data_IF_964563512913
#
_entry.id   IF_964563512913
#
_cell.length_a   1.000
_cell.length_b   1.000
_cell.length_c   1.000
_cell.angle_alpha   90.00
_cell.angle_beta   90.00
_cell.angle_gamma   90.00
#
_symmetry.space_group_name_H-M   'P 1'
#
loop_
_entity.id
_entity.type
_entity.pdbx_description
1 polymer ?
#
# COMPACT_ATOMS: atom_id res chain seq x y z
N UNK A 1 -21.99 29.70 -31.47
CA UNK A 1 -22.66 29.11 -30.20
C UNK A 1 -22.74 27.40 -30.27
N UNK A 2 -22.71 26.95 -31.48
CA UNK A 2 -22.50 25.48 -31.30
C UNK A 2 -21.13 24.70 -31.00
N UNK A 3 -20.00 25.69 -31.34
CA UNK A 3 -19.12 25.25 -31.53
C UNK A 3 -18.39 24.87 -30.12
N UNK A 4 -18.82 25.98 -29.20
CA UNK A 4 -18.55 26.02 -27.73
C UNK A 4 -19.32 24.83 -26.81
N UNK A 5 -20.10 24.99 -27.37
CA UNK A 5 -21.23 24.17 -26.66
C UNK A 5 -20.88 22.33 -26.68
N UNK A 6 -20.31 22.13 -27.57
CA UNK A 6 -19.65 20.67 -28.63
C UNK A 6 -18.09 20.56 -27.87
N UNK A 7 -17.13 21.50 -27.87
CA UNK A 7 -15.90 21.22 -27.21
C UNK A 7 -16.25 21.26 -25.45
N UNK A 8 -17.26 21.83 -24.70
CA UNK A 8 -17.39 21.59 -23.67
C UNK A 8 -17.83 19.72 -23.01
N UNK A 9 -19.23 19.79 -23.90
CA UNK A 9 -19.63 17.94 -24.12
C UNK A 9 -18.30 17.39 -23.57
N UNK A 10 -17.82 17.41 -24.95
CA UNK A 10 -16.26 16.52 -25.41
C UNK A 10 -15.79 16.65 -23.90
N UNK A 11 -15.04 17.51 -23.47
CA UNK A 11 -14.34 17.94 -22.48
C UNK A 11 -15.10 16.62 -20.94
N UNK A 12 -15.90 17.01 -20.87
CA UNK A 12 -16.41 16.38 -19.75
C UNK A 12 -16.84 14.96 -20.09
N UNK A 13 -16.87 14.64 -21.03
CA UNK A 13 -16.72 13.06 -21.96
C UNK A 13 -15.56 12.55 -21.53
N UNK A 14 -14.70 13.71 -21.53
CA UNK A 14 -12.73 12.83 -21.93
C UNK A 14 -12.48 13.08 -20.19
N UNK A 15 -13.17 13.51 -19.19
CA UNK A 15 -12.43 14.03 -17.69
C UNK A 15 -13.24 12.95 -17.07
N UNK A 16 -14.10 11.86 -17.52
CA UNK A 16 -14.90 11.01 -17.08
C UNK A 16 -14.00 9.69 -17.39
N UNK A 17 -13.00 9.60 -18.40
CA UNK A 17 -11.99 8.66 -18.21
C UNK A 17 -10.29 8.77 -18.11
N UNK A 18 -10.45 9.89 -17.99
CA UNK A 18 -9.00 10.33 -17.82
C UNK A 18 -9.25 11.82 -16.69
N UNK A 19 -9.85 11.18 -15.41
CA UNK A 19 -9.62 12.16 -14.63
C UNK A 19 -8.60 13.27 -14.04
N UNK A 20 -7.35 12.88 -14.75
CA UNK A 20 -5.87 13.63 -14.34
C UNK A 20 -6.08 15.19 -15.16
N UNK A 21 -7.29 14.77 -16.32
CA UNK A 21 -7.52 16.26 -17.14
C UNK A 21 -8.30 17.51 -16.45
N UNK A 22 -8.59 17.22 -15.19
CA UNK A 22 -9.44 18.23 -13.98
C UNK A 22 -8.36 18.54 -13.10
N UNK A 23 -7.44 18.22 -13.14
CA UNK A 23 -6.06 19.13 -12.59
C UNK A 23 -5.62 20.36 -12.05
N UNK A 24 -5.91 21.01 -11.06
CA UNK A 24 -5.68 22.32 -11.43
C UNK A 24 -3.91 22.70 -12.30
N UNK A 25 -4.38 23.76 -12.77
CA UNK A 25 -2.78 24.09 -13.68
C UNK A 25 -1.90 24.20 -12.79
N UNK A 26 -0.58 24.12 -12.61
CA UNK A 26 0.17 24.27 -11.78
C UNK A 26 0.98 25.19 -12.13
N UNK A 27 0.90 25.95 -11.21
CA UNK A 27 1.24 27.43 -11.29
C UNK A 27 3.08 26.87 -10.22
N UNK A 28 3.91 27.78 -9.82
CA UNK A 28 5.33 27.40 -9.47
C UNK A 28 5.19 27.48 -7.76
N UNK A 29 4.23 27.54 -7.07
CA UNK A 29 4.09 27.88 -5.94
C UNK A 29 3.53 26.23 -5.57
N UNK A 30 2.64 25.69 -6.21
CA UNK A 30 2.11 24.52 -6.38
C UNK A 30 2.91 23.54 -6.25
N UNK A 31 3.97 23.95 -7.66
CA UNK A 31 4.59 22.44 -7.89
C UNK A 31 6.26 22.33 -7.13
N UNK A 32 6.58 23.68 -6.30
CA UNK A 32 7.47 23.26 -5.10
C UNK A 32 6.87 23.12 -4.02
N UNK A 33 5.57 23.37 -3.49
CA UNK A 33 4.79 22.27 -2.59
C UNK A 33 4.42 21.22 -2.64
N UNK A 34 3.69 20.62 -3.59
CA UNK A 34 3.65 19.17 -4.20
C UNK A 34 4.87 18.31 -4.26
N UNK A 35 6.42 18.86 -4.85
CA UNK A 35 7.37 18.08 -4.87
C UNK A 35 7.72 18.29 -2.99
N UNK A 36 7.98 19.05 -2.33
CA UNK A 36 8.34 18.88 -1.22
C UNK A 36 7.61 17.85 0.12
N UNK A 37 6.00 17.99 -0.46
CA UNK A 37 5.14 17.10 0.07
C UNK A 37 5.62 15.30 -0.67
N UNK A 38 5.32 15.63 -1.73
CA UNK A 38 6.20 14.48 -2.49
C UNK A 38 7.16 13.66 -2.04
N UNK A 39 8.20 14.84 -1.94
CA UNK A 39 9.80 14.04 -1.21
C UNK A 39 9.63 12.94 0.33
N UNK A 40 8.81 13.89 0.68
CA UNK A 40 8.54 13.61 2.33
C UNK A 40 7.98 12.55 2.13
N UNK A 41 6.56 12.17 1.53
CA UNK A 41 5.72 10.86 1.57
C UNK A 41 6.74 9.90 1.05
N UNK A 42 7.90 9.92 -0.39
CA UNK A 42 8.58 8.97 -0.51
C UNK A 42 9.46 8.71 0.17
N UNK A 43 10.34 9.53 1.54
CA UNK A 43 10.85 9.14 2.26
C UNK A 43 10.40 8.23 3.22
N UNK A 44 9.37 8.09 3.85
CA UNK A 44 8.44 7.43 4.70
C UNK A 44 7.50 6.01 3.50
N UNK A 45 7.23 6.14 2.15
CA UNK A 45 7.37 5.64 1.96
C UNK A 45 8.22 4.08 1.45
N UNK A 46 9.22 4.17 1.36
CA UNK A 46 10.49 3.49 1.04
C UNK A 46 10.59 2.24 2.14
N UNK A 47 10.61 2.53 3.52
CA UNK A 47 10.82 1.53 4.52
C UNK A 47 9.60 0.48 4.82
N UNK A 48 8.40 1.23 4.63
CA UNK A 48 6.85 1.08 4.67
C UNK A 48 6.94 -0.47 3.55
N UNK A 49 6.86 0.03 1.92
CA UNK A 49 7.32 -0.95 1.34
C UNK A 49 7.61 -2.27 1.49
N UNK A 50 9.20 -2.26 1.88
CA UNK A 50 10.06 -3.19 2.18
C UNK A 50 9.19 -3.93 3.71
N UNK A 51 9.12 -3.52 4.49
CA UNK A 51 8.02 -4.06 5.50
C UNK A 51 7.01 -4.62 5.21
N UNK A 52 6.10 -3.97 3.92
CA UNK A 52 5.05 -4.76 3.87
C UNK A 52 5.09 -6.03 2.67
N UNK A 53 6.16 -5.66 2.16
CA UNK A 53 6.63 -6.53 1.08
C UNK A 53 6.78 -7.77 2.00
N UNK A 54 7.54 -7.83 3.08
CA UNK A 54 7.54 -8.77 3.92
C UNK A 54 6.92 -9.45 4.46
N UNK A 55 5.63 -8.56 5.29
CA UNK A 55 4.09 -9.54 5.17
C UNK A 55 3.51 -9.82 4.69
N UNK A 56 3.09 -9.97 2.96
CA UNK A 56 2.95 -10.55 1.74
C UNK A 56 3.74 -11.54 1.32
N UNK A 57 4.78 -11.94 2.08
CA UNK A 57 5.70 -12.68 1.63
C UNK A 57 6.84 -12.65 0.64
N UNK A 58 6.64 -11.60 0.07
CA UNK A 58 7.51 -11.15 -1.16
C UNK A 58 8.54 -11.00 -0.98
N UNK A 59 9.42 -10.84 -2.04
CA UNK A 59 10.79 -10.52 -1.99
C UNK A 59 10.84 -8.72 -1.69
N UNK A 60 11.74 -8.41 -0.96
CA UNK A 60 11.99 -7.14 -0.44
C UNK A 60 11.31 -5.89 -1.19
N UNK A 61 12.17 -6.01 -2.25
CA UNK A 61 12.54 -5.06 -2.98
C UNK A 61 11.08 -4.88 -4.02
N UNK A 62 10.10 -5.90 -4.29
CA UNK A 62 9.24 -5.44 -4.55
C UNK A 62 7.88 -4.87 -3.80
N UNK A 63 8.20 -4.36 -2.60
CA UNK A 63 7.42 -3.08 -2.13
C UNK A 63 8.03 -1.92 -2.24
N UNK A 64 9.18 -1.58 -3.03
CA UNK A 64 9.09 -0.77 -3.15
C UNK A 64 8.86 -0.27 -5.02
N UNK A 65 8.87 -1.33 -5.70
CA UNK A 65 8.15 -1.38 -6.86
C UNK A 65 6.68 -1.47 -6.89
N UNK A 66 5.90 -1.93 -5.45
CA UNK A 66 4.62 -1.56 -5.29
C UNK A 66 4.00 -0.11 -5.43
N UNK A 67 5.37 0.62 -4.94
CA UNK A 67 4.57 2.33 -4.50
C UNK A 67 5.19 3.40 -5.86
N UNK A 68 5.90 2.93 -6.97
CA UNK A 68 6.51 3.55 -8.17
C UNK A 68 5.08 3.68 -8.95
N UNK A 69 5.13 2.63 -9.82
CA UNK A 69 4.06 2.46 -11.16
C UNK A 69 2.93 2.27 -10.78
N UNK A 70 2.27 1.41 -9.64
CA UNK A 70 0.88 1.74 -9.44
C UNK A 70 0.64 2.99 -8.79
N UNK A 71 1.21 3.79 -8.00
CA UNK A 71 0.84 4.86 -7.60
C UNK A 71 0.61 5.89 -8.71
N UNK A 72 1.21 6.00 -9.06
CA UNK A 72 1.23 6.71 -10.79
C UNK A 72 0.03 6.43 -11.38
N UNK A 73 0.15 5.36 -11.98
CA UNK A 73 -1.64 5.22 -12.66
C UNK A 73 -2.72 5.27 -11.78
N UNK A 74 -2.72 4.91 -10.57
CA UNK A 74 -3.64 4.77 -9.52
C UNK A 74 -4.21 6.33 -9.19
N UNK A 75 -3.38 7.63 -8.94
CA UNK A 75 -3.09 9.23 -9.12
C UNK A 75 -3.78 9.14 -10.18
N UNK A 76 -3.37 8.86 -11.64
CA UNK A 76 -4.07 9.68 -12.79
C UNK A 76 -5.33 9.19 -13.02
N UNK A 77 -5.69 8.14 -12.78
CA UNK A 77 -6.89 7.49 -12.97
C UNK A 77 -8.02 7.59 -12.00
N UNK A 78 -7.33 8.12 -10.87
CA UNK A 78 -8.90 7.95 -9.52
C UNK A 78 -9.29 9.49 -9.72
N UNK A 79 -10.21 9.64 -8.43
CA UNK A 79 -10.88 10.77 -8.77
C UNK A 79 -10.40 11.88 -7.42
N UNK A 80 -9.61 11.12 -6.23
CA UNK A 80 -9.62 11.20 -4.95
C UNK A 80 -7.73 11.43 -5.59
N UNK A 81 -6.95 12.17 -5.82
CA UNK A 81 -5.33 12.71 -6.36
C UNK A 81 -4.76 12.79 -5.05
N UNK A 82 -5.42 13.32 -3.94
CA UNK A 82 -4.51 13.34 -2.78
C UNK A 82 -4.43 11.81 -1.96
N UNK A 83 -4.52 10.93 -2.57
CA UNK A 83 -4.65 9.95 -1.89
C UNK A 83 -3.47 9.21 -2.14
N UNK A 84 -2.40 8.44 -1.11
CA UNK A 84 -0.82 8.09 -1.68
C UNK A 84 -1.65 6.23 -1.46
N UNK A 85 -1.55 6.04 -2.78
CA UNK A 85 -1.26 4.73 -2.94
C UNK A 85 -0.27 3.94 -3.08
N UNK A 86 -0.04 2.99 -3.06
CA UNK A 86 0.99 1.84 -2.53
C UNK A 86 0.46 0.77 -1.49
N UNK A 87 1.66 -0.10 -1.32
CA UNK A 87 1.54 -1.29 -0.67
C UNK A 87 0.61 -1.18 0.91
N UNK A 88 -0.14 -1.97 1.29
CA UNK A 88 -0.51 -1.33 2.28
C UNK A 88 -0.62 -2.63 4.15
N UNK A 89 -0.24 -2.78 4.74
CA UNK A 89 -0.33 -3.80 5.85
C UNK A 89 -1.02 -4.79 6.16
N UNK A 90 -2.76 -4.51 5.67
CA UNK A 90 -3.82 -5.22 6.00
C UNK A 90 -3.62 -5.94 4.52
N UNK A 91 -3.90 -5.64 3.11
CA UNK A 91 -3.72 -6.13 1.90
C UNK A 91 -2.52 -6.97 1.67
N UNK A 92 -1.47 -7.06 2.68
CA UNK A 92 -0.15 -7.78 2.69
C UNK A 92 -0.31 -8.71 3.31
N UNK A 93 -1.32 -8.59 4.40
CA UNK A 93 -1.17 -9.56 5.56
C UNK A 93 -2.18 -10.79 4.80
N UNK A 94 -3.17 -10.20 4.26
CA UNK A 94 -3.96 -11.23 3.16
C UNK A 94 -3.68 -11.76 2.03
N UNK A 95 -2.72 -11.08 1.63
CA UNK A 95 -1.75 -11.78 0.37
C UNK A 95 -0.82 -12.85 1.31
N UNK A 96 -0.36 -12.77 2.15
CA UNK A 96 0.49 -13.76 3.12
C UNK A 96 -0.35 -14.73 3.56
N UNK A 97 -1.54 -14.42 4.18
CA UNK A 97 -2.28 -15.73 4.48
C UNK A 97 -3.17 -16.32 3.38
N UNK A 98 -3.46 -15.64 2.24
CA UNK A 98 -3.96 -16.38 1.23
C UNK A 98 -3.30 -17.34 0.50
N UNK A 99 -2.03 -16.88 0.02
CA UNK A 99 -1.12 -17.74 -0.58
C UNK A 99 -0.10 -18.96 0.45
N UNK A 100 -0.35 -18.55 1.50
CA UNK A 100 0.36 -19.50 2.44
C UNK A 100 -0.07 -20.86 2.44
N UNK A 101 -1.07 -21.48 2.43
CA UNK A 101 -1.30 -22.86 1.40
C UNK A 101 -1.11 -23.36 0.40
N UNK A 102 -0.71 -22.27 -0.49
CA UNK A 102 -0.65 -22.59 -1.67
C UNK A 102 1.19 -23.03 -2.38
N UNK A 103 1.81 -21.77 -1.92
CA UNK A 103 3.13 -22.00 -1.98
C UNK A 103 3.97 -21.40 -1.22
N UNK A 104 5.40 -21.70 -1.31
CA UNK A 104 6.36 -21.22 -0.38
C UNK A 104 6.56 -20.06 -0.24
N UNK A 105 6.44 -19.16 0.51
CA UNK A 105 6.74 -17.30 0.94
C UNK A 105 8.22 -17.22 -0.06
N UNK A 106 7.99 -16.42 -0.71
CA UNK A 106 9.81 -15.68 -1.39
C UNK A 106 9.96 -16.72 -2.88
N UNK A 107 9.46 -17.70 -2.77
CA UNK A 107 9.44 -18.86 -3.77
C UNK A 107 8.71 -18.47 -5.86
N UNK A 108 9.40 -18.69 -6.82
CA UNK A 108 8.96 -18.29 -7.77
C UNK A 108 7.62 -18.51 -7.84
N UNK A 109 7.04 -19.61 -7.61
CA UNK A 109 5.59 -20.13 -7.36
C UNK A 109 4.63 -18.61 -6.51
N UNK A 110 5.03 -18.50 -5.99
CA UNK A 110 4.60 -17.30 -4.72
C UNK A 110 4.69 -16.18 -5.25
N UNK A 111 5.23 -15.61 -6.03
CA UNK A 111 5.77 -14.67 -6.87
C UNK A 111 4.35 -14.39 -7.98
N UNK A 112 4.63 -15.60 -8.55
CA UNK A 112 3.62 -15.64 -9.68
C UNK A 112 2.21 -15.42 -8.91
N UNK A 113 1.77 -15.93 -8.22
CA UNK A 113 0.19 -16.37 -7.71
C UNK A 113 0.04 -15.12 -7.58
N UNK A 114 0.67 -14.32 -6.11
CA UNK A 114 0.61 -13.05 -5.68
C UNK A 114 0.50 -12.07 -7.37
N UNK A 115 1.41 -11.94 -7.87
CA UNK A 115 1.16 -11.57 -9.15
C UNK A 115 -0.25 -11.67 -9.72
N UNK A 116 -0.63 -12.93 -10.04
CA UNK A 116 -2.02 -12.84 -10.19
C UNK A 116 -3.13 -12.49 -9.60
N UNK A 117 -2.98 -12.56 -8.12
CA UNK A 117 -3.73 -12.73 -7.16
C UNK A 117 -4.41 -10.71 -7.37
N UNK A 118 -2.78 -9.89 -7.75
CA UNK A 118 -3.04 -8.41 -8.12
C UNK A 118 -3.49 -7.98 -9.31
N UNK A 119 -3.40 -8.94 -10.15
CA UNK A 119 -3.97 -8.77 -11.78
C UNK A 119 -5.59 -9.11 -11.59
N UNK A 120 -6.05 -10.42 -11.28
CA UNK A 120 -7.69 -10.64 -10.73
C UNK A 120 -7.96 -9.34 -10.13
N UNK A 121 -7.29 -8.99 -8.72
CA UNK A 121 -8.03 -8.12 -7.85
C UNK A 121 -8.13 -7.12 -8.68
N UNK A 122 -7.25 -6.30 -9.35
CA UNK A 122 -7.07 -5.31 -9.83
C UNK A 122 -8.14 -5.30 -10.92
N UNK A 123 -8.68 -6.21 -12.28
CA UNK A 123 -9.71 -6.56 -13.06
C UNK A 123 -10.83 -6.43 -12.34
N UNK A 124 -11.11 -7.18 -11.15
CA UNK A 124 -12.41 -7.18 -10.69
C UNK A 124 -12.65 -5.78 -10.23
N UNK A 125 -11.55 -4.54 -9.56
CA UNK A 125 -11.78 -3.47 -9.25
C UNK A 125 -12.27 -2.69 -10.22
N UNK A 126 -11.64 -2.58 -11.45
CA UNK A 126 -11.82 -1.89 -13.09
C UNK A 126 -13.17 -2.49 -13.06
N UNK A 127 -13.48 -3.58 -13.33
CA UNK A 127 -15.00 -4.01 -13.67
C UNK A 127 -15.82 -3.56 -13.01
N UNK A 128 -15.86 -3.46 -11.29
CA UNK A 128 -17.13 -3.06 -10.71
C UNK A 128 -16.84 -1.95 -10.62
N UNK A 129 -16.17 -0.96 -10.97
CA UNK A 129 -15.97 0.37 -11.21
C UNK A 129 -16.86 0.93 -12.43
N UNK A 130 -16.40 0.22 -13.89
CA UNK A 130 -17.19 0.68 -15.04
C UNK A 130 -18.29 0.47 -15.11
N UNK A 131 -19.02 -0.98 -14.14
CA UNK A 131 -20.51 -1.48 -13.88
C UNK A 131 -20.73 -0.67 -12.98
N UNK A 132 -20.39 0.54 -12.52
CA UNK A 132 -21.27 1.23 -11.60
C UNK A 132 -21.64 0.47 -10.16
N UNK A 133 -20.49 0.02 -9.62
CA UNK A 133 -20.94 -0.81 -8.71
C UNK A 133 -20.31 -0.10 -7.44
N UNK A 134 -20.04 1.55 -7.59
CA UNK A 134 -19.58 2.66 -6.50
C UNK A 134 -20.34 2.35 -5.01
N UNK A 135 -21.80 2.29 -5.36
CA UNK A 135 -22.98 2.24 -4.47
C UNK A 135 -22.93 1.66 -3.68
N UNK A 136 -22.64 0.13 -3.59
CA UNK A 136 -22.05 -0.62 -2.30
C UNK A 136 -21.29 0.21 -1.41
N UNK A 137 -20.68 1.16 -1.82
CA UNK A 137 -19.92 2.28 -0.46
C UNK A 137 -20.71 2.96 0.58
N UNK A 138 -21.92 2.99 -0.52
CA UNK A 138 -23.25 4.08 0.46
C UNK A 138 -23.26 2.93 1.43
N UNK A 139 -23.94 1.69 1.50
CA UNK A 139 -23.95 0.77 2.28
C UNK A 139 -22.75 0.96 3.49
N UNK A 140 -21.88 1.30 3.34
CA UNK A 140 -20.77 1.12 4.08
C UNK A 140 -20.84 3.02 4.95
N UNK A 141 -21.69 2.30 6.18
CA UNK A 141 -21.92 3.43 7.31
C UNK A 141 -20.73 4.22 7.92
N UNK A 142 -20.40 5.20 8.73
CA UNK A 142 -18.99 5.38 9.80
C UNK A 142 -18.65 4.48 10.66
N UNK A 143 -20.43 3.70 11.18
CA UNK A 143 -20.04 2.84 12.44
C UNK A 143 -19.47 1.51 11.95
N UNK A 144 -19.50 1.04 10.48
CA UNK A 144 -18.55 0.03 9.51
C UNK A 144 -17.22 0.63 9.29
N UNK A 145 -17.11 1.97 9.17
CA UNK A 145 -15.83 2.27 8.85
C UNK A 145 -14.94 1.88 9.76
N UNK A 146 -15.52 2.84 10.97
CA UNK A 146 -14.93 2.33 12.05
C UNK A 146 -14.54 1.03 12.96
N UNK A 147 -15.38 0.33 12.76
CA UNK A 147 -15.23 -1.48 13.13
C UNK A 147 -14.14 -2.13 12.01
N UNK A 148 -13.99 -1.62 10.81
CA UNK A 148 -13.07 -2.08 9.83
C UNK A 148 -11.93 -1.63 10.17
N UNK A 149 -11.37 0.13 10.65
CA UNK A 149 -10.33 0.53 10.69
C UNK A 149 -10.03 -0.41 12.39
N UNK A 150 -11.11 -0.48 13.43
CA UNK A 150 -10.43 -0.79 14.39
C UNK A 150 -9.97 -2.13 14.44
N UNK A 151 -10.17 -3.10 14.13
CA UNK A 151 -10.51 -4.70 13.56
C UNK A 151 -9.14 -4.91 13.23
N UNK A 152 -8.64 -3.77 11.90
CA UNK A 152 -7.12 -3.67 11.02
C UNK A 152 -6.43 -3.35 11.96
N UNK A 153 -6.54 -2.46 12.70
CA UNK A 153 -5.44 -1.88 14.05
C UNK A 153 -5.10 -3.16 14.31
N UNK A 154 -5.44 -3.81 15.08
CA UNK A 154 -5.88 -5.13 16.11
C UNK A 154 -5.23 -6.38 15.39
N UNK A 155 -5.78 -6.83 14.47
CA UNK A 155 -4.98 -7.30 13.41
C UNK A 155 -3.32 -6.78 12.82
N UNK A 156 -3.35 -5.97 12.43
CA UNK A 156 -1.77 -5.77 12.11
C UNK A 156 -0.99 -5.26 13.28
N UNK A 157 -1.41 -5.42 14.67
CA UNK A 157 -0.51 -5.02 16.01
C UNK A 157 -0.57 -6.14 16.52
N UNK A 158 -1.14 -7.65 16.30
CA UNK A 158 -1.44 -8.80 16.37
C UNK A 158 -0.01 -9.19 15.83
N UNK A 159 -0.07 -8.74 14.69
CA UNK A 159 0.64 -9.85 13.51
C UNK A 159 2.09 -9.33 13.56
N UNK A 160 2.02 -7.83 13.69
CA UNK A 160 3.60 -7.18 14.20
C UNK A 160 3.96 -7.84 15.99
N UNK A 161 3.73 -8.24 17.17
CA UNK A 161 4.01 -8.65 18.21
C UNK A 161 5.25 -9.82 17.89
N UNK A 162 5.38 -10.88 17.21
CA UNK A 162 6.18 -11.81 17.08
C UNK A 162 7.33 -11.37 17.02
N UNK A 163 7.65 -10.71 15.53
CA UNK A 163 8.95 -9.52 14.95
C UNK A 163 9.05 -8.89 16.12
N UNK A 164 8.64 -8.22 16.78
CA UNK A 164 8.99 -7.17 17.98
C UNK A 164 9.35 -7.70 18.74
N UNK A 165 8.84 -9.19 19.21
CA UNK A 165 9.43 -9.82 20.94
C UNK A 165 10.86 -10.41 20.27
N UNK A 166 11.33 -10.47 18.77
CA UNK A 166 12.61 -11.20 18.48
C UNK A 166 12.45 -12.53 18.16
N UNK A 167 11.05 -12.78 17.93
CA UNK A 167 10.63 -14.64 17.51
C UNK A 167 10.88 -14.58 15.94
N UNK A 168 11.69 -15.42 15.46
CA UNK A 168 12.10 -15.57 13.90
C UNK A 168 10.83 -16.30 13.49
N UNK A 169 9.89 -16.51 13.80
CA UNK A 169 8.51 -17.26 13.27
C UNK A 169 7.14 -15.85 13.09
N UNK A 170 6.81 -16.28 12.01
CA UNK A 170 5.42 -15.11 12.02
C UNK A 170 4.34 -15.62 11.70
N UNK A 171 4.24 -16.96 12.52
CA UNK A 171 2.80 -17.30 13.37
C UNK A 171 3.24 -17.43 14.68
N UNK A 172 1.66 -17.10 15.08
CA UNK A 172 1.58 -17.39 16.85
C UNK A 172 1.99 -18.69 17.16
N UNK A 173 1.75 -19.63 16.45
CA UNK A 173 2.41 -21.23 16.53
C UNK A 173 3.84 -21.55 17.04
N UNK A 174 4.42 -20.79 16.04
CA UNK A 174 6.06 -20.88 15.75
C UNK A 174 6.23 -19.85 16.96
N UNK A 175 5.84 -18.75 17.27
CA UNK A 175 6.38 -18.02 18.66
C UNK A 175 6.38 -19.02 20.08
N UNK A 176 5.01 -20.11 19.93
CA UNK A 176 4.90 -20.63 21.28
C UNK A 176 6.03 -22.06 21.27
N UNK A 177 6.39 -22.50 20.28
CA UNK A 177 7.28 -23.65 20.07
C UNK A 177 8.81 -23.47 19.12
N UNK A 178 8.79 -22.31 19.30
CA UNK A 178 10.12 -21.77 18.27
C UNK A 178 11.67 -21.64 18.84
N UNK A 179 12.61 -21.49 18.82
CA UNK A 179 13.68 -20.98 19.18
C UNK A 179 13.12 -20.10 20.54
N UNK A 180 14.42 -19.56 21.10
CA UNK A 180 14.23 -18.56 22.13
C UNK A 180 14.21 -17.19 21.49
N UNK A 181 13.68 -16.48 21.81
CA UNK A 181 13.67 -14.67 21.04
C UNK A 181 15.00 -14.42 20.92
N UNK A 182 15.45 -13.59 20.01
CA UNK A 182 16.54 -13.07 19.91
C UNK A 182 16.08 -11.46 21.03
N UNK A 183 17.13 -11.53 22.14
CA UNK A 183 17.20 -10.32 22.67
C UNK A 183 17.59 -9.28 22.32
N UNK A 184 18.39 -9.21 20.97
CA UNK A 184 18.73 -8.20 20.55
C UNK A 184 18.25 -7.39 19.83
N UNK A 185 17.31 -8.50 19.13
CA UNK A 185 16.05 -8.11 18.11
C UNK A 185 15.09 -7.35 18.88
N UNK A 186 14.83 -7.58 19.99
CA UNK A 186 13.77 -7.19 21.00
C UNK A 186 14.03 -5.86 21.71
N UNK A 187 15.81 -5.64 21.43
CA UNK A 187 15.84 -4.14 21.55
C UNK A 187 15.82 -2.87 20.49
N UNK A 188 16.16 -3.63 19.46
CA UNK A 188 15.67 -3.23 18.02
C UNK A 188 13.95 -2.78 18.31
N UNK A 189 13.60 -3.62 18.32
CA UNK A 189 11.82 -3.93 18.51
C UNK A 189 11.71 -2.63 19.66
N UNK A 190 11.26 -2.65 20.43
CA UNK A 190 11.22 -1.63 21.93
C UNK A 190 11.56 -0.36 21.76
N UNK A 191 13.13 -0.30 21.60
CA UNK A 191 13.80 0.51 21.17
C UNK A 191 13.28 1.78 19.75
N UNK A 192 13.06 1.12 18.59
CA UNK A 192 12.01 1.70 17.41
C UNK A 192 11.31 2.14 17.91
N UNK A 193 10.07 1.46 19.05
CA UNK A 193 8.77 1.77 19.22
C UNK A 193 8.91 3.07 19.76
N UNK A 194 10.11 3.54 21.32
CA UNK A 194 9.90 3.97 21.64
C UNK A 194 10.81 5.42 20.84
N UNK A 195 11.49 5.20 20.40
CA UNK A 195 12.11 6.41 19.19
C UNK A 195 10.75 6.88 18.18
N UNK A 196 10.46 5.83 17.15
CA UNK A 196 8.96 6.56 16.33
C UNK A 196 7.74 7.29 17.72
N UNK A 197 7.56 6.79 18.93
CA UNK A 197 6.86 7.84 19.76
C UNK A 197 7.76 9.03 19.99
N UNK A 198 8.69 9.03 20.64
CA UNK A 198 9.54 10.21 20.71
C UNK A 198 9.61 11.37 19.70
N UNK A 199 9.99 10.70 18.37
CA UNK A 199 9.85 11.49 17.28
C UNK A 199 8.71 12.49 16.82
N UNK A 200 7.78 11.72 17.26
CA UNK A 200 6.29 11.47 17.29
C UNK A 200 6.11 12.79 17.91
N UNK A 201 6.25 13.06 19.02
CA UNK A 201 6.29 13.75 20.07
C UNK A 201 6.97 15.12 20.05
N UNK A 202 8.45 15.30 19.69
CA UNK A 202 9.24 16.70 19.99
C UNK A 202 10.00 16.63 18.74
N UNK A 203 9.59 15.80 17.20
CA UNK A 203 10.24 16.63 15.71
C UNK A 203 9.03 15.61 14.97
N UNK A 204 8.17 16.41 14.91
CA UNK A 204 7.05 15.73 14.41
C UNK A 204 6.83 16.00 12.45
N UNK A 205 7.82 16.94 12.30
CA UNK A 205 7.87 17.54 10.99
C UNK A 205 9.09 16.51 9.96
N UNK A 206 9.57 16.27 11.01
CA UNK A 206 10.91 15.37 10.60
C UNK A 206 10.49 14.05 10.34
N UNK A 207 11.74 13.33 9.29
CA UNK A 207 11.03 11.67 8.88
C UNK A 207 11.83 10.93 9.47
N UNK A 208 11.38 10.75 10.78
CA UNK A 208 11.47 9.53 12.24
C UNK A 208 11.76 8.43 11.55
N UNK A 209 11.06 7.67 10.32
CA UNK A 209 11.13 6.69 10.18
C UNK A 209 12.72 6.33 9.34
N UNK A 210 12.74 7.02 8.32
CA UNK A 210 14.01 6.95 8.06
C UNK A 210 15.32 7.45 8.78
N UNK A 211 15.29 7.93 10.04
CA UNK A 211 16.09 8.05 10.57
C UNK A 211 16.35 6.99 11.52
N UNK A 212 15.36 6.63 11.88
CA UNK A 212 14.97 5.30 12.59
C UNK A 212 15.72 3.65 11.85
N UNK A 213 15.53 3.81 10.43
CA UNK A 213 16.08 2.81 9.34
C UNK A 213 17.35 2.91 9.56
N UNK A 214 17.99 4.10 9.54
CA UNK A 214 19.31 4.63 8.88
C UNK A 214 20.33 4.17 10.42
N UNK A 215 19.65 4.43 11.50
CA UNK A 215 20.20 4.48 12.73
C UNK A 215 20.20 2.88 13.22
N UNK A 216 19.10 2.06 12.45
CA UNK A 216 19.00 0.86 13.42
C UNK A 216 19.96 -0.05 12.54
N UNK A 217 19.98 0.48 11.24
CA UNK A 217 21.14 -0.19 9.74
C UNK A 217 22.66 -0.21 10.95
N UNK A 218 23.17 1.12 10.74
CA UNK A 218 24.45 1.95 11.72
C UNK A 218 24.80 1.24 12.95
N UNK A 219 23.49 0.73 13.73
CA UNK A 219 24.15 -0.10 15.59
C UNK A 219 23.82 -1.55 14.73
N UNK A 220 23.24 -2.20 13.69
CA UNK A 220 22.95 -3.40 13.57
C UNK A 220 24.61 -3.50 12.87
N UNK A 221 25.01 -2.98 11.83
CA UNK A 221 26.65 -3.16 11.38
C UNK A 221 27.70 -2.98 12.58
N UNK A 222 27.65 -1.90 13.42
CA UNK A 222 28.55 -1.72 14.26
C UNK A 222 28.34 -2.56 15.63
N UNK A 223 27.47 -3.41 15.66
CA UNK A 223 27.33 -4.63 16.42
C UNK A 223 27.46 -6.24 15.83
N UNK A 224 27.93 -6.46 14.35
CA UNK A 224 28.03 -7.56 13.75
C UNK A 224 26.79 -8.01 13.53
N UNK A 225 25.73 -7.69 13.64
CA UNK A 225 24.60 -8.53 14.37
C UNK A 225 24.07 -10.11 13.29
N UNK A 226 23.76 -9.69 12.03
CA UNK A 226 24.07 -10.48 11.06
C UNK A 226 24.76 -11.53 10.51
N UNK A 227 26.27 -11.43 10.92
CA UNK A 227 27.55 -12.34 11.44
C UNK A 227 27.26 -13.45 12.90
N UNK A 228 26.25 -12.76 13.57
CA UNK A 228 25.69 -13.21 14.91
C UNK A 228 24.74 -13.97 15.31
N UNK A 229 23.93 -14.16 13.45
CA UNK A 229 22.84 -15.39 13.47
C UNK A 229 21.37 -14.26 13.39
N UNK A 230 21.47 -12.98 13.20
CA UNK A 230 20.59 -11.97 13.20
C UNK A 230 19.81 -11.60 11.90
N UNK A 231 18.55 -11.75 12.29
CA UNK A 231 17.71 -11.24 10.85
C UNK A 231 17.48 -10.30 10.38
N UNK A 232 18.66 -9.99 8.99
CA UNK A 232 18.73 -8.63 8.35
C UNK A 232 18.36 -8.71 7.24
N UNK A 233 17.42 -7.66 6.53
CA UNK A 233 17.21 -7.01 5.48
C UNK A 233 17.92 -7.69 4.44
N UNK A 234 19.57 -7.63 4.41
CA UNK A 234 20.30 -8.08 3.23
C UNK A 234 20.46 -7.37 2.48
N UNK A 235 21.48 -7.49 1.02
CA UNK A 235 21.45 -6.81 -0.30
C UNK A 235 20.05 -6.67 -0.83
N UNK A 236 19.66 -5.55 -1.10
CA UNK A 236 18.25 -4.95 -2.11
C UNK A 236 18.76 -5.00 -3.15
N UNK A 237 18.55 -5.60 -4.42
CA UNK A 237 18.76 -5.29 -5.80
C UNK A 237 18.74 -4.08 -5.78
N UNK A 238 19.56 -3.25 -6.81
CA UNK A 238 19.55 -2.00 -7.34
C UNK A 238 18.90 -2.15 -8.92
N UNK A 239 17.81 -0.90 -9.31
CA UNK A 239 17.01 -0.85 -10.62
C UNK A 239 15.88 -0.92 -10.52
N UNK A 240 15.58 -0.04 -11.76
CA UNK A 240 13.74 -0.34 -11.82
C UNK A 240 13.31 -1.21 -11.86
N UNK A 241 11.65 -1.26 -11.58
CA UNK A 241 10.73 -2.65 -11.86
C UNK A 241 11.34 -2.96 -13.64
N UNK A 242 11.03 -3.99 -14.12
CA UNK A 242 10.92 -4.58 -15.07
C UNK A 242 9.55 -4.85 -15.59
N UNK A 243 9.39 -5.22 -16.69
CA UNK A 243 7.49 -5.75 -17.13
C UNK A 243 7.75 -7.46 -16.79
N UNK A 244 6.70 -7.77 -16.15
CA UNK A 244 6.84 -9.37 -15.54
C UNK A 244 5.75 -9.72 -16.05
N UNK A 245 5.77 -10.89 -16.69
CA UNK A 245 4.41 -11.68 -16.92
C UNK A 245 4.54 -13.06 -16.09
N UNK A 246 3.54 -13.49 -15.09
CA UNK A 246 3.74 -14.31 -14.19
C UNK A 246 3.44 -15.68 -15.48
N UNK A 247 4.06 -16.56 -14.59
CA UNK A 247 3.90 -18.31 -15.39
C UNK A 247 1.97 -18.57 -15.01
N UNK A 248 1.97 -19.15 -16.64
CA UNK A 248 0.55 -19.68 -16.71
C UNK A 248 -0.34 -20.20 -15.23
N UNK A 249 -1.05 -19.71 -15.37
CA UNK A 249 -2.39 -20.17 -14.32
C UNK A 249 -3.10 -21.37 -14.45
N UNK A 250 -2.88 -22.58 -13.63
CA UNK A 250 -3.60 -23.47 -13.67
C UNK A 250 -5.37 -23.59 -13.46
N UNK A 251 -6.14 -24.41 -13.49
CA UNK A 251 -7.69 -23.67 -13.24
C UNK A 251 -7.78 -23.62 -11.60
N UNK A 252 -7.04 -24.93 -10.85
CA UNK A 252 -6.99 -24.78 -9.87
C UNK A 252 -6.68 -23.91 -8.87
N UNK A 253 -5.79 -23.54 -9.35
CA UNK A 253 -4.79 -21.86 -8.92
C UNK A 253 -5.73 -21.35 -8.77
N UNK A 254 -6.32 -20.92 -10.26
CA UNK A 254 -7.34 -19.62 -11.08
C UNK A 254 -8.48 -19.95 -9.60
N UNK A 255 -9.50 -21.17 -9.30
CA UNK A 255 -10.41 -21.04 -8.38
C UNK A 255 -10.00 -20.86 -6.89
N UNK A 256 -8.62 -21.34 -6.96
CA UNK A 256 -8.38 -20.72 -5.21
C UNK A 256 -7.62 -19.30 -5.17
N UNK A 257 -7.71 -18.57 -5.96
CA UNK A 257 -7.62 -17.47 -6.35
C UNK A 257 -8.72 -16.68 -6.17
N UNK A 258 -9.95 -16.71 -6.90
CA UNK A 258 -10.73 -15.88 -7.07
C UNK A 258 -11.74 -15.49 -5.85
N UNK A 259 -11.63 -16.56 -4.28
CA UNK A 259 -12.29 -15.94 -3.42
C UNK A 259 -11.00 -14.59 -2.12
N UNK A 260 -9.44 -14.92 -2.47
CA UNK A 260 -8.84 -14.07 -1.56
C UNK A 260 -8.69 -12.98 -2.71
N UNK A 261 -9.14 -12.53 -4.06
CA UNK A 261 -9.04 -12.05 -5.15
C UNK A 261 -10.00 -10.88 -4.75
N UNK A 262 -11.61 -11.11 -4.58
CA UNK A 262 -12.53 -10.66 -4.13
C UNK A 262 -12.29 -9.89 -2.78
N UNK A 263 -11.55 -10.82 -1.42
CA UNK A 263 -11.57 -10.06 -0.44
C UNK A 263 -10.34 -9.06 -0.59
N UNK A 264 -9.40 -9.14 -1.38
CA UNK A 264 -8.13 -8.02 -1.53
C UNK A 264 -9.39 -6.87 -2.37
N UNK A 265 -9.91 -6.92 -3.27
CA UNK A 265 -11.10 -5.96 -3.63
C UNK A 265 -11.40 -5.05 -2.64
N UNK A 266 -12.35 -6.05 -1.76
CA UNK A 266 -13.22 -5.24 -1.19
C UNK A 266 -12.07 -4.69 0.09
N UNK A 267 -11.61 -5.13 0.76
CA UNK A 267 -10.52 -4.53 1.64
C UNK A 267 -9.86 -3.43 0.74
N UNK A 268 -9.53 -3.54 -0.52
CA UNK A 268 -8.54 -2.25 -0.96
C UNK A 268 -9.71 -1.10 -0.98
N UNK A 269 -10.63 -1.30 -1.45
CA UNK A 269 -12.13 -0.49 -1.60
C UNK A 269 -12.62 -0.15 -0.03
N UNK A 270 -12.43 -0.78 0.89
CA UNK A 270 -12.93 -0.04 2.21
C UNK A 270 -11.69 0.51 2.94
N UNK A 271 -10.53 0.38 2.09
CA UNK A 271 -9.34 1.34 2.45
C UNK A 271 -9.40 2.89 2.09
N UNK A 272 -9.75 2.48 0.47
CA UNK A 272 -9.95 3.85 -0.08
C UNK A 272 -11.14 4.84 0.43
N UNK A 273 -12.33 3.71 0.69
CA UNK A 273 -13.15 4.49 1.25
C UNK A 273 -13.19 5.33 2.65
N UNK A 274 -12.43 4.74 3.55
CA UNK A 274 -11.93 5.08 4.68
C UNK A 274 -11.07 6.10 4.73
N UNK A 275 -10.11 6.60 3.48
CA UNK A 275 -9.35 7.82 3.06
C UNK A 275 -10.01 8.76 2.77
N UNK A 276 -10.94 8.50 1.46
CA UNK A 276 -11.53 9.50 0.39
C UNK A 276 -12.97 9.84 1.01
N UNK A 277 -13.61 9.30 1.73
CA UNK A 277 -14.65 10.39 2.66
C UNK A 277 -14.78 11.72 3.24
N UNK A 278 -12.92 11.27 4.16
CA UNK A 278 -12.91 11.72 5.31
C UNK A 278 -12.11 13.41 4.23
N UNK A 279 -11.44 12.92 2.89
CA UNK A 279 -11.09 13.92 2.43
C UNK A 279 -11.59 14.68 1.70
N UNK A 280 -12.97 14.23 0.94
CA UNK A 280 -13.54 14.51 0.26
C UNK A 280 -14.50 15.70 1.00
N UNK A 281 -14.99 15.07 2.46
CA UNK A 281 -15.66 15.97 3.50
C UNK A 281 -14.98 16.91 3.77
N UNK A 282 -14.02 16.95 3.86
CA UNK A 282 -12.73 18.02 4.29
C UNK A 282 -12.78 19.43 3.24
N UNK A 283 -12.91 18.96 1.95
CA UNK A 283 -12.90 19.49 1.10
C UNK A 283 -14.72 19.87 0.69
N UNK A 284 -15.49 19.84 1.45
CA UNK A 284 -16.81 20.39 0.69
C UNK A 284 -16.95 19.97 -0.53
N UNK A 285 -16.25 18.10 -1.08
CA UNK A 285 -16.47 17.71 -2.42
C UNK A 285 -17.65 16.14 -2.24
N UNK A 286 -18.07 16.04 -3.39
CA UNK A 286 -18.51 14.95 -3.37
C UNK A 286 -17.35 13.77 -3.89
N UNK A 287 -17.50 12.50 -3.37
CA UNK A 287 -16.33 11.98 -4.11
C UNK A 287 -17.22 10.98 -5.28
N UNK A 288 -16.35 10.39 -5.82
CA UNK A 288 -16.85 9.44 -6.89
C UNK A 288 -16.00 8.26 -7.00
N UNK A 289 -16.61 7.35 -6.19
CA UNK A 289 -16.66 5.95 -6.01
C UNK A 289 -15.82 5.12 -6.98
N UNK A 290 -16.89 5.29 -7.89
CA UNK A 290 -16.64 4.69 -9.35
C UNK A 290 -15.39 4.48 -10.06
N UNK A 291 -14.89 5.57 -9.97
CA UNK A 291 -13.81 6.36 -10.52
C UNK A 291 -11.95 5.92 -9.61
N UNK A 292 -12.72 6.38 -8.09
CA UNK A 292 -11.79 5.50 -7.43
C UNK A 292 -11.85 4.07 -7.67
N UNK A 293 -12.56 3.21 -7.91
CA UNK A 293 -12.15 1.76 -8.15
C UNK A 293 -11.57 1.49 -9.70
N UNK A 294 -11.81 2.30 -10.14
CA UNK A 294 -11.48 2.21 -11.64
C UNK A 294 -9.52 2.61 -11.43
N UNK A 295 -9.30 3.57 -10.81
CA UNK A 295 -7.86 4.08 -10.75
C UNK A 295 -7.23 3.15 -9.75
N UNK A 296 -7.61 2.51 -8.63
CA UNK A 296 -7.23 1.57 -7.94
C UNK A 296 -7.24 0.20 -8.31
N UNK A 297 -7.74 -0.40 -9.19
CA UNK A 297 -8.04 -1.40 -9.98
C UNK A 297 -6.90 -1.04 -11.10
N UNK A 298 -6.73 -0.42 -11.81
CA UNK A 298 -5.41 0.21 -12.72
C UNK A 298 -4.30 0.16 -12.33
N UNK A 299 -4.22 0.74 -10.86
CA UNK A 299 -2.83 0.79 -10.55
C UNK A 299 -2.58 -0.90 -9.50
N UNK A 300 -3.55 -1.40 -9.95
CA UNK A 300 -2.92 -2.74 -9.34
C UNK A 300 -2.64 -3.21 -10.22
N UNK A 301 -3.32 -3.53 -11.29
CA UNK A 301 -2.75 -4.50 -12.80
C UNK A 301 -1.51 -3.91 -13.02
N UNK A 302 -1.35 -2.08 -13.09
CA UNK A 302 0.21 -1.92 -13.10
C UNK A 302 1.53 -2.14 -12.30
N UNK A 303 0.75 -2.90 -10.68
CA UNK A 303 1.82 -3.43 -10.16
C UNK A 303 2.39 -4.48 -10.55
N UNK A 304 0.92 -5.53 -10.73
CA UNK A 304 1.42 -7.26 -11.59
C UNK A 304 1.62 -6.90 -12.59
N UNK A 305 2.01 -6.22 -13.53
CA UNK A 305 2.50 -6.05 -14.56
C UNK A 305 4.29 -5.85 -14.01
N UNK A 306 4.56 -5.04 -13.01
CA UNK A 306 5.71 -4.41 -12.71
C UNK A 306 6.35 -5.83 -11.52
N UNK A 307 5.64 -6.51 -11.36
CA UNK A 307 6.00 -8.31 -10.34
C UNK A 307 5.59 -8.07 -9.12
N UNK A 308 5.21 -7.22 -8.75
CA UNK A 308 4.87 -6.69 -7.22
C UNK A 308 3.03 -7.32 -7.02
N UNK A 309 2.97 -7.05 -5.71
CA UNK A 309 1.67 -7.41 -5.39
C UNK A 309 0.55 -6.27 -5.03
N UNK A 310 -0.77 -6.69 -4.58
CA UNK A 310 -1.96 -5.67 -4.47
C UNK A 310 -1.30 -4.40 -3.56
N UNK A 311 -1.79 -3.19 -4.16
CA UNK A 311 -1.92 -1.85 -3.80
C UNK A 311 -2.51 -1.59 -3.13
N UNK A 312 -3.49 -0.54 -2.30
CA UNK A 312 -4.43 0.58 -2.12
C UNK A 312 -4.24 1.81 -1.39
N UNK A 313 -5.21 2.58 -1.09
CA UNK A 313 -4.69 3.68 -0.45
C UNK A 313 -4.89 3.69 1.08
N UNK A 314 -3.77 4.61 1.68
CA UNK A 314 -3.21 4.49 3.10
C UNK A 314 -3.54 5.40 3.95
N UNK A 315 -4.54 5.53 5.08
CA UNK A 315 -4.96 6.60 5.66
C UNK A 315 -3.79 7.15 6.35
N UNK A 316 -2.85 6.65 7.04
CA UNK A 316 -1.80 7.23 7.10
C UNK A 316 -0.85 8.12 6.74
N UNK A 317 -0.93 7.30 5.62
CA UNK A 317 -0.05 8.26 4.59
C UNK A 317 -0.29 9.34 3.81
N UNK A 318 -2.29 9.18 3.30
CA UNK A 318 -2.50 10.26 2.67
C UNK A 318 -2.85 11.70 4.25
N UNK A 319 -2.65 10.52 5.31
CA UNK A 319 -2.82 12.08 6.41
C UNK A 319 -1.32 12.92 5.83
N UNK A 320 0.06 11.98 6.16
CA UNK A 320 0.90 13.02 6.06
C UNK A 320 1.07 14.04 4.85
N UNK A 321 0.58 13.48 4.11
CA UNK A 321 0.44 13.86 2.53
C UNK A 321 -0.55 15.29 2.51
N UNK A 322 -1.53 15.44 3.33
CA UNK A 322 -2.45 16.79 3.85
C UNK A 322 -1.47 16.77 4.69
N UNK A 323 -0.55 16.84 5.68
CA UNK A 323 -0.02 17.35 6.50
C UNK A 323 1.02 18.26 6.33
N UNK A 324 1.89 18.11 5.18
CA UNK A 324 2.61 18.34 4.11
C UNK A 324 2.44 19.48 3.51
N UNK A 325 1.21 19.60 3.39
CA UNK A 325 0.24 20.75 2.43
C UNK A 325 0.38 20.96 1.14
N UNK A 326 -0.22 19.25 0.43
CA UNK A 326 0.00 19.03 -0.40
C UNK A 326 -1.92 19.63 -0.77
N UNK A 327 -2.08 20.32 -2.18
CA UNK A 327 -3.15 20.63 -2.85
C UNK A 327 -3.92 20.03 -3.64
N UNK A 328 -3.08 18.69 -4.68
CA UNK A 328 -3.86 18.29 -5.68
C UNK A 328 -3.36 16.76 -5.48
#
# INVERSE_FOLDING_TARGET
MNSIATTAARRERLTRWLPFLNWPRPDRALLVNEATAGVTVALMVIPQGVAYAALAGMPLITGIYAALFPALIAVLFSSSARLSVGPTALTSLLVGASLAPLAVPGSREWVSLAVWLTLLSGAMQVLLGAARFGWLLRLVNSPVLMGFTQGAAVLITLSQLPALLGFTGRSFSQALHGPAPDFIAIAFGLGSMAMLWAGKRFTPRFPTTMALVALSAALSFAVSYALRGGAVIGALPSGLPSFYLPMGLSWNDLGALLLPAFLVTLVSFLETASSAKVDNARAGKLWNENQDLIGQGLGKIASGLSGSFPTSSSFSRSAITLYAGAKS
#
